data_IF_111126688649
#
_entry.id   IF_111126688649
#
_cell.length_a   1.000
_cell.length_b   1.000
_cell.length_c   1.000
_cell.angle_alpha   90.00
_cell.angle_beta   90.00
_cell.angle_gamma   90.00
#
_symmetry.space_group_name_H-M   'P 1'
#
loop_
_entity.id
_entity.type
_entity.pdbx_description
1 polymer ?
#
# COMPACT_ATOMS: atom_id res chain seq x y z
N UNK A 1 -32.05 -4.36 2.68
CA UNK A 1 -30.73 -4.12 2.32
C UNK A 1 -30.30 -5.17 1.14
N UNK A 2 -29.66 -4.06 0.15
CA UNK A 2 -28.55 -5.37 -0.69
C UNK A 2 -27.63 -5.56 0.13
N UNK A 3 -27.36 -7.17 -0.20
CA UNK A 3 -25.80 -7.67 -0.14
C UNK A 3 -25.01 -8.27 -1.32
N UNK A 4 -23.59 -8.90 -1.18
CA UNK A 4 -22.72 -8.90 -1.82
C UNK A 4 -23.30 -10.16 -2.11
N UNK A 5 -24.43 -11.31 -1.70
CA UNK A 5 -24.65 -12.53 -2.19
C UNK A 5 -25.75 -12.16 -3.42
N UNK A 6 -26.16 -10.85 -3.18
CA UNK A 6 -27.54 -10.46 -3.85
C UNK A 6 -26.57 -10.70 -5.50
N UNK A 7 -25.34 -9.80 -5.77
CA UNK A 7 -24.14 -9.48 -6.46
C UNK A 7 -24.14 -10.52 -7.31
N UNK A 8 -23.25 -11.84 -6.38
CA UNK A 8 -22.85 -13.05 -7.11
C UNK A 8 -23.97 -13.61 -7.74
N UNK A 9 -25.35 -13.87 -7.22
CA UNK A 9 -26.40 -14.44 -7.67
C UNK A 9 -26.93 -14.01 -8.93
N UNK A 10 -26.32 -12.69 -9.34
CA UNK A 10 -27.04 -11.96 -10.81
C UNK A 10 -26.17 -12.19 -11.96
N UNK A 11 -24.36 -12.17 -11.18
CA UNK A 11 -23.23 -13.17 -12.37
C UNK A 11 -22.93 -14.88 -12.35
N UNK A 12 -24.89 -15.33 -11.83
CA UNK A 12 -24.99 -16.80 -11.71
C UNK A 12 -23.41 -17.30 -10.91
N UNK A 13 -23.19 -16.94 -10.08
CA UNK A 13 -22.03 -17.43 -9.08
C UNK A 13 -22.95 -17.94 -7.70
N UNK A 14 -22.48 -19.47 -7.55
CA UNK A 14 -23.17 -19.88 -6.25
C UNK A 14 -22.39 -19.40 -4.99
N UNK A 15 -23.10 -18.09 -3.98
CA UNK A 15 -21.94 -17.90 -2.52
C UNK A 15 -21.58 -19.19 -1.71
N UNK A 16 -22.06 -20.62 -2.17
CA UNK A 16 -21.36 -21.76 -1.65
C UNK A 16 -19.86 -22.10 -2.03
N UNK A 17 -19.57 -21.61 -3.39
CA UNK A 17 -18.20 -22.13 -3.77
C UNK A 17 -17.14 -20.67 -3.35
N UNK A 18 -17.85 -19.34 -2.78
CA UNK A 18 -17.28 -18.21 -2.45
C UNK A 18 -17.00 -18.34 -1.24
N UNK A 19 -15.53 -18.28 -0.72
CA UNK A 19 -14.47 -18.06 0.09
C UNK A 19 -14.38 -15.96 0.08
N UNK A 20 -14.93 -15.02 1.02
CA UNK A 20 -15.00 -14.14 1.21
C UNK A 20 -13.25 -13.57 1.90
N UNK A 21 -12.48 -12.87 1.30
CA UNK A 21 -11.16 -12.92 1.96
C UNK A 21 -11.01 -11.20 2.47
N UNK A 22 -11.04 -10.64 3.36
CA UNK A 22 -10.44 -9.71 3.73
C UNK A 22 -9.18 -9.10 3.85
N UNK A 23 -8.07 -8.44 3.52
CA UNK A 23 -6.70 -8.48 3.35
C UNK A 23 -6.78 -7.01 4.32
N UNK A 24 -6.21 -7.23 5.64
CA UNK A 24 -6.12 -6.26 6.24
C UNK A 24 -4.74 -6.63 6.97
N UNK A 25 -3.90 -5.90 6.97
CA UNK A 25 -2.69 -5.23 7.86
C UNK A 25 -1.76 -4.01 8.18
N UNK A 26 -1.98 -4.04 9.88
CA UNK A 26 -1.96 -3.14 10.88
C UNK A 26 -0.86 -3.11 11.63
N UNK A 27 0.38 -4.45 11.07
CA UNK A 27 1.36 -4.56 11.77
C UNK A 27 2.22 -3.17 11.74
N UNK A 28 2.97 -2.90 12.63
CA UNK A 28 3.85 -1.96 12.67
C UNK A 28 5.23 -2.75 11.65
N UNK A 29 5.96 -3.56 11.67
CA UNK A 29 6.22 -4.33 10.82
C UNK A 29 5.99 -4.76 9.51
N UNK A 30 4.55 -3.84 8.76
CA UNK A 30 4.09 -4.34 7.34
C UNK A 30 4.82 -3.23 6.87
N UNK A 31 5.91 -3.20 5.77
CA UNK A 31 6.68 -1.94 4.77
C UNK A 31 5.22 -1.84 4.02
N UNK A 32 4.61 -2.23 3.71
CA UNK A 32 3.25 -1.51 2.89
C UNK A 32 1.80 -2.74 3.08
N UNK A 33 0.88 -1.89 3.08
CA UNK A 33 -0.43 -2.06 3.38
C UNK A 33 -1.02 -2.72 2.20
N UNK A 34 -1.86 -3.84 2.49
CA UNK A 34 -2.79 -4.59 1.47
C UNK A 34 -3.38 -3.41 0.21
N UNK A 35 -4.04 -2.37 1.10
CA UNK A 35 -4.29 -1.54 0.01
C UNK A 35 -3.65 -0.56 -0.70
N UNK A 36 -2.05 -0.41 -0.26
CA UNK A 36 -1.42 0.55 -1.04
C UNK A 36 -0.60 -0.08 -2.03
N UNK A 37 -0.67 -1.39 -1.74
CA UNK A 37 -0.71 -2.68 -2.85
C UNK A 37 -1.55 -2.64 -3.67
N UNK A 38 -2.35 -2.70 -3.70
CA UNK A 38 -4.02 -3.16 -4.72
C UNK A 38 -3.75 -1.74 -5.34
N UNK A 39 -3.63 -1.11 -4.91
CA UNK A 39 -3.28 0.67 -5.65
C UNK A 39 -1.78 0.64 -6.73
N UNK A 40 -0.84 0.27 -6.03
CA UNK A 40 0.28 0.61 -6.52
C UNK A 40 0.90 -0.86 -6.94
N UNK A 41 0.96 -1.68 -7.12
CA UNK A 41 1.05 -3.29 -6.90
C UNK A 41 0.48 -3.98 -7.21
N UNK A 42 -0.26 -4.09 -8.02
CA UNK A 42 -1.51 -5.76 -7.87
C UNK A 42 -1.18 -7.11 -8.51
N UNK A 43 0.05 -7.34 -8.79
CA UNK A 43 0.72 -8.45 -9.02
C UNK A 43 1.06 -8.96 -7.58
N UNK A 44 1.68 -7.84 -6.79
CA UNK A 44 2.47 -8.09 -5.27
C UNK A 44 1.05 -8.29 -4.30
N UNK A 45 -0.10 -7.42 -4.94
CA UNK A 45 -1.42 -7.86 -3.79
C UNK A 45 -1.48 -9.59 -4.13
N UNK A 46 -1.94 -10.05 -5.40
CA UNK A 46 -2.09 -11.19 -6.10
C UNK A 46 -0.83 -12.49 -5.02
N UNK A 47 0.44 -11.91 -5.52
CA UNK A 47 1.39 -12.79 -4.63
C UNK A 47 1.38 -12.86 -3.21
N UNK A 48 1.28 -11.42 -2.91
CA UNK A 48 0.50 -11.68 -1.11
C UNK A 48 -0.45 -12.48 -0.72
N UNK A 49 -1.71 -12.34 -1.65
CA UNK A 49 -2.92 -13.28 -1.19
C UNK A 49 -2.71 -14.78 -1.23
N UNK A 50 -1.81 -15.48 -2.62
CA UNK A 50 -1.31 -16.88 -2.62
C UNK A 50 -0.41 -17.75 -1.52
N UNK A 51 0.21 -16.72 -0.68
CA UNK A 51 0.79 -17.44 0.31
C UNK A 51 0.15 -17.10 1.24
N UNK A 52 -0.36 -18.82 1.99
CA UNK A 52 -1.03 -18.94 3.29
C UNK A 52 -0.49 -20.18 4.33
N UNK A 53 -0.30 -19.43 5.49
CA UNK A 53 -0.13 -20.50 6.69
C UNK A 53 -0.65 -21.68 6.43
N UNK A 54 -2.12 -21.81 6.15
CA UNK A 54 -2.85 -23.05 6.02
C UNK A 54 -3.87 -23.06 5.17
N UNK A 55 -4.14 -24.48 5.13
CA UNK A 55 -5.16 -24.67 3.61
C UNK A 55 -6.39 -23.71 3.94
N UNK A 56 -6.62 -22.98 3.48
CA UNK A 56 -7.63 -22.09 3.65
C UNK A 56 -8.72 -21.84 2.59
N UNK A 57 -8.27 -22.21 0.94
CA UNK A 57 -9.23 -21.83 0.03
C UNK A 57 -9.16 -23.55 -0.50
N UNK A 58 -10.21 -23.86 -1.76
CA UNK A 58 -10.83 -24.77 -2.20
C UNK A 58 -10.22 -25.04 -3.34
N UNK A 59 -9.68 -26.05 -4.10
CA UNK A 59 -9.39 -25.83 -5.37
C UNK A 59 -10.86 -26.14 -6.46
N UNK A 60 -11.09 -24.69 -7.24
CA UNK A 60 -12.13 -25.19 -8.28
C UNK A 60 -12.74 -23.58 -7.40
N UNK A 61 -12.51 -23.34 -6.05
CA UNK A 61 -13.88 -21.97 -5.32
C UNK A 61 -12.92 -21.21 -5.93
N UNK A 62 -13.74 -19.59 -5.76
CA UNK A 62 -13.64 -18.79 -5.82
C UNK A 62 -13.34 -17.77 -4.22
N UNK A 63 -12.23 -16.65 -4.77
CA UNK A 63 -12.37 -16.06 -3.64
C UNK A 63 -12.78 -14.29 -4.21
N UNK A 64 -13.48 -13.76 -3.36
CA UNK A 64 -13.89 -12.99 -3.64
C UNK A 64 -12.70 -11.74 -2.82
N UNK A 65 -11.92 -11.00 -3.10
CA UNK A 65 -10.89 -10.46 -2.47
C UNK A 65 -11.22 -9.04 -1.92
N UNK A 66 -10.91 -8.54 -1.13
CA UNK A 66 -11.43 -7.23 0.25
C UNK A 66 -10.00 -6.96 0.87
N UNK A 67 -10.10 -5.09 0.86
CA UNK A 67 -8.69 -4.38 1.47
C UNK A 67 -9.43 -2.95 2.13
N UNK A 68 -8.90 -3.21 3.58
CA UNK A 68 -9.22 -2.26 3.88
C UNK A 68 -8.30 -0.85 3.79
N UNK A 69 -9.25 0.13 3.35
CA UNK A 69 -9.20 1.65 3.38
C UNK A 69 -8.67 1.92 4.60
N UNK A 70 -7.44 2.86 4.29
CA UNK A 70 -7.14 4.54 5.51
C UNK A 70 -8.37 4.67 6.11
N UNK A 71 -9.65 4.75 5.98
CA UNK A 71 -10.90 5.12 6.21
C UNK A 71 -11.95 4.14 7.10
N UNK A 72 -10.91 2.60 6.50
CA UNK A 72 -11.17 1.63 7.78
C UNK A 72 -12.37 0.99 6.82
N UNK A 73 -12.85 1.41 5.99
CA UNK A 73 -14.11 0.56 4.66
C UNK A 73 -13.51 -0.65 4.12
N UNK A 74 -14.18 -1.18 4.26
CA UNK A 74 -14.03 -2.67 3.24
C UNK A 74 -14.07 -3.03 1.79
N UNK A 75 -13.31 -2.73 0.96
CA UNK A 75 -13.34 -2.19 -0.44
C UNK A 75 -13.08 -3.64 -1.01
N UNK A 76 -14.37 -4.20 -1.86
CA UNK A 76 -13.70 -4.95 -3.01
C UNK A 76 -12.76 -4.95 -4.35
N UNK A 77 -11.67 -5.69 -4.19
CA UNK A 77 -10.46 -5.27 -5.71
C UNK A 77 -10.39 -6.72 -5.88
N UNK A 78 -11.49 -7.47 -6.39
CA UNK A 78 -11.12 -8.62 -7.45
C UNK A 78 -12.00 -9.89 -7.03
N UNK A 79 -12.76 -10.50 -7.94
CA UNK A 79 -12.83 -11.99 -8.08
C UNK A 79 -11.65 -13.30 -8.54
N UNK A 80 -11.61 -14.22 -8.19
CA UNK A 80 -10.58 -15.06 -8.32
C UNK A 80 -10.61 -16.56 -8.39
N UNK A 81 -10.58 -17.37 -9.19
CA UNK A 81 -10.11 -18.97 -9.10
C UNK A 81 -9.68 -19.42 -8.67
N UNK A 82 -9.31 -20.40 -8.07
CA UNK A 82 -7.73 -21.02 -7.22
C UNK A 82 -7.95 -22.33 -8.39
N UNK A 83 -6.70 -22.69 -8.88
CA UNK A 83 -6.44 -23.11 -10.14
C UNK A 83 -5.98 -24.86 -8.79
N UNK A 84 -4.95 -24.42 -8.33
CA UNK A 84 -4.37 -25.43 -7.43
C UNK A 84 -3.52 -24.88 -5.98
N UNK A 85 -2.95 -25.95 -5.53
CA UNK A 85 -2.62 -25.72 -4.25
C UNK A 85 -0.75 -26.27 -4.25
N UNK A 86 0.30 -25.37 -4.09
CA UNK A 86 1.42 -26.09 -3.69
C UNK A 86 1.97 -25.65 -2.46
N UNK A 87 3.24 -25.81 -2.51
CA UNK A 87 3.59 -25.48 -0.98
C UNK A 87 5.41 -24.45 -1.70
N UNK A 88 5.48 -23.15 -0.93
CA UNK A 88 6.36 -22.15 -1.65
C UNK A 88 7.48 -22.92 -1.49
N UNK A 89 7.86 -22.45 -2.93
CA UNK A 89 10.07 -22.89 -2.65
C UNK A 89 10.34 -21.85 -2.06
N UNK A 90 11.89 -22.33 -1.61
CA UNK A 90 12.97 -21.31 -1.30
C UNK A 90 13.21 -20.35 -1.88
N UNK A 91 13.30 -19.15 -1.09
CA UNK A 91 13.42 -17.90 -1.73
C UNK A 91 11.82 -16.93 -1.97
N UNK A 92 10.85 -17.62 -1.60
CA UNK A 92 9.46 -16.74 -1.14
C UNK A 92 9.28 -16.26 -0.39
N UNK A 93 9.71 -14.71 -0.77
CA UNK A 93 9.22 -13.65 0.27
C UNK A 93 7.70 -13.17 -0.01
N UNK A 94 7.03 -12.35 1.29
CA UNK A 94 5.68 -12.06 1.53
C UNK A 94 6.20 -10.95 1.15
N UNK A 95 5.68 -10.25 0.06
CA UNK A 95 5.37 -8.66 -0.17
C UNK A 95 4.98 -7.98 0.76
N UNK A 96 4.37 -7.88 1.54
CA UNK A 96 3.79 -7.31 2.80
C UNK A 96 4.75 -7.14 3.70
N UNK A 97 5.53 -8.22 4.42
CA UNK A 97 6.51 -8.20 5.64
C UNK A 97 7.69 -8.07 5.17
N UNK A 98 8.49 -8.50 3.88
CA UNK A 98 9.51 -8.48 3.39
C UNK A 98 9.69 -10.03 4.29
N UNK A 99 8.95 -10.96 4.34
CA UNK A 99 9.87 -12.25 5.60
C UNK A 99 9.68 -13.31 4.31
N UNK A 100 10.66 -14.07 4.95
CA UNK A 100 10.44 -15.85 3.87
C UNK A 100 9.84 -16.57 4.44
N UNK A 101 8.69 -17.11 3.79
CA UNK A 101 7.49 -18.04 3.24
C UNK A 101 7.87 -19.10 2.69
N UNK A 102 9.36 -19.60 2.64
CA UNK A 102 9.40 -21.45 1.90
C UNK A 102 8.90 -22.02 2.98
N UNK A 103 7.96 -22.83 2.50
CA UNK A 103 7.76 -24.17 2.89
C UNK A 103 5.67 -23.91 2.83
N UNK A 104 5.55 -22.79 2.87
CA UNK A 104 4.16 -22.34 3.44
C UNK A 104 3.03 -22.90 2.23
N UNK A 105 1.80 -22.82 2.19
CA UNK A 105 0.92 -23.17 1.12
C UNK A 105 1.20 -22.50 0.31
N UNK A 106 0.93 -22.54 -1.03
CA UNK A 106 1.00 -21.50 -1.99
C UNK A 106 0.02 -21.70 -3.32
N UNK A 107 -0.88 -21.09 -3.51
CA UNK A 107 -1.92 -21.42 -4.00
C UNK A 107 -1.87 -20.67 -5.93
N UNK A 108 -2.14 -21.41 -6.75
CA UNK A 108 -2.19 -21.00 -8.09
C UNK A 108 -3.88 -20.71 -7.99
N UNK A 109 -3.90 -19.01 -8.16
CA UNK A 109 -5.30 -18.42 -8.55
C UNK A 109 -5.15 -17.42 -9.91
N UNK A 110 -6.06 -17.35 -10.38
CA UNK A 110 -6.34 -16.33 -11.93
C UNK A 110 -7.83 -15.96 -11.62
N UNK A 111 -7.43 -14.28 -12.14
CA UNK A 111 -8.29 -13.20 -11.44
C UNK A 111 -9.46 -13.63 -12.08
N UNK A 112 -11.20 -13.09 -12.39
CA UNK A 112 -12.14 -13.69 -12.73
C UNK A 112 -12.41 -12.44 -13.23
N UNK A 113 -12.93 -12.08 -14.55
CA UNK A 113 -13.53 -11.02 -15.64
C UNK A 113 -15.07 -10.30 -14.67
N UNK A 114 -15.51 -11.76 -14.24
CA UNK A 114 -16.72 -11.32 -13.69
C UNK A 114 -16.71 -10.90 -12.10
N UNK A 115 -17.92 -9.29 -11.94
CA UNK A 115 -17.44 -8.51 -10.96
C UNK A 115 -16.53 -7.22 -11.49
N UNK A 116 -15.88 -7.34 -12.48
CA UNK A 116 -14.85 -6.11 -12.55
C UNK A 116 -14.88 -4.98 -12.17
N UNK A 117 -16.84 -4.35 -12.83
CA UNK A 117 -17.26 -3.31 -12.91
C UNK A 117 -17.45 -2.72 -11.18
N UNK A 118 -17.32 -3.81 -10.44
CA UNK A 118 -17.25 -3.48 -9.12
C UNK A 118 -16.03 -3.58 -8.29
N UNK A 119 -14.89 -3.69 -9.11
CA UNK A 119 -13.38 -3.65 -8.32
C UNK A 119 -13.35 -2.04 -8.04
N UNK A 120 -13.04 -1.47 -7.12
CA UNK A 120 -12.96 -0.38 -6.35
C UNK A 120 -13.57 0.58 -6.08
N UNK A 121 -14.91 0.02 -6.80
CA UNK A 121 -16.11 0.45 -6.49
C UNK A 121 -17.19 0.09 -5.58
N UNK A 122 -16.92 -1.18 -4.73
CA UNK A 122 -17.89 -1.55 -4.26
C UNK A 122 -17.14 -1.56 -2.41
N UNK A 123 -18.11 -1.32 -1.72
CA UNK A 123 -17.56 -1.37 -0.19
C UNK A 123 -18.36 -2.19 0.64
N UNK A 124 -18.43 -2.95 1.54
CA UNK A 124 -18.96 -4.07 2.02
C UNK A 124 -19.01 -3.77 4.15
N UNK A 125 -19.98 -4.02 4.88
CA UNK A 125 -20.04 -3.89 6.14
C UNK A 125 -19.53 -5.43 6.65
N UNK A 126 -18.00 -5.48 6.65
CA UNK A 126 -17.75 -6.67 6.96
C UNK A 126 -18.00 -7.89 8.71
N UNK A 127 -18.60 -6.39 9.55
CA UNK A 127 -19.01 -7.09 10.51
C UNK A 127 -17.37 -6.37 11.70
N UNK A 128 -18.41 -6.55 13.02
CA UNK A 128 -17.39 -6.54 13.94
C UNK A 128 -16.16 -7.75 14.24
N UNK A 129 -16.06 -8.45 13.64
CA UNK A 129 -15.33 -9.94 13.66
C UNK A 129 -13.59 -9.38 13.08
N UNK A 130 -12.78 -8.69 14.14
CA UNK A 130 -11.30 -8.77 13.35
C UNK A 130 -10.69 -10.00 13.31
N UNK A 131 -10.76 -11.23 13.81
CA UNK A 131 -9.88 -12.43 13.83
C UNK A 131 -10.55 -13.35 11.96
N UNK A 132 -11.74 -13.02 11.89
CA UNK A 132 -12.30 -13.46 10.99
C UNK A 132 -11.86 -13.26 9.53
N UNK A 133 -10.74 -13.29 8.92
CA UNK A 133 -10.56 -12.55 7.50
C UNK A 133 -10.50 -13.54 6.36
N UNK A 134 -11.65 -14.93 6.76
CA UNK A 134 -11.50 -15.92 5.58
C UNK A 134 -13.07 -16.10 6.15
N UNK A 135 -13.72 -15.89 5.33
CA UNK A 135 -15.28 -16.10 5.93
C UNK A 135 -16.20 -16.47 4.10
N UNK A 136 -17.23 -17.17 4.40
CA UNK A 136 -18.27 -18.22 3.75
C UNK A 136 -19.08 -17.07 3.10
N UNK A 137 -19.05 -17.23 1.80
CA UNK A 137 -20.24 -16.18 1.42
C UNK A 137 -21.75 -16.32 1.99
N UNK A 138 -22.25 -17.61 1.47
CA UNK A 138 -22.96 -18.22 2.20
C UNK A 138 -23.70 -18.25 3.17
N UNK A 139 -22.82 -18.53 4.18
CA UNK A 139 -22.85 -18.54 5.76
C UNK A 139 -23.21 -17.23 6.43
N UNK A 140 -22.08 -15.82 5.59
CA UNK A 140 -22.24 -14.73 6.25
C UNK A 140 -22.00 -13.51 5.08
N UNK A 141 -23.08 -13.22 4.45
CA UNK A 141 -23.54 -11.95 3.53
C UNK A 141 -22.61 -11.00 4.28
N UNK A 142 -22.59 -10.04 3.20
CA UNK A 142 -21.97 -8.84 3.70
C UNK A 142 -22.99 -7.76 2.85
N UNK A 143 -23.46 -7.08 3.99
CA UNK A 143 -24.03 -5.54 3.21
C UNK A 143 -23.40 -5.16 2.36
N UNK A 144 -24.01 -4.24 1.88
CA UNK A 144 -23.67 -3.27 0.51
C UNK A 144 -24.17 -2.01 1.61
N UNK A 145 -22.73 -1.40 1.54
CA UNK A 145 -22.81 -0.48 2.08
C UNK A 145 -22.46 1.23 1.01
N UNK A 146 -21.79 0.87 0.19
CA UNK A 146 -22.01 1.88 -1.27
C UNK A 146 -21.66 0.93 -2.11
N UNK A 147 -21.91 1.36 -3.62
CA UNK A 147 -21.55 1.61 -4.94
C UNK A 147 -21.29 2.71 -5.58
N UNK A 148 -19.75 2.96 -5.51
CA UNK A 148 -19.74 4.35 -6.37
C UNK A 148 -19.50 4.16 -7.70
N UNK A 149 -19.65 5.53 -8.10
CA UNK A 149 -19.68 5.81 -9.72
C UNK A 149 -17.95 5.85 -10.47
N UNK A 150 -17.81 6.77 -9.72
CA UNK A 150 -16.18 6.70 -9.93
C UNK A 150 -15.09 6.06 -8.58
N UNK A 151 -14.21 6.03 -8.71
CA UNK A 151 -13.38 5.28 -7.44
C UNK A 151 -13.03 6.77 -6.67
N UNK A 152 -13.29 6.56 -5.48
CA UNK A 152 -13.05 7.39 -4.30
C UNK A 152 -11.35 7.62 -4.29
N UNK A 153 -10.88 8.74 -4.55
CA UNK A 153 -9.24 8.96 -4.12
C UNK A 153 -9.64 9.36 -2.47
N UNK A 154 -8.47 8.86 -1.68
CA UNK A 154 -8.65 9.51 -0.40
C UNK A 154 -8.01 11.12 -0.22
N UNK A 155 -8.34 12.29 0.50
CA UNK A 155 -7.69 13.21 0.67
C UNK A 155 -6.71 13.57 0.88
N UNK A 156 -5.92 14.45 0.40
CA UNK A 156 -4.62 14.64 0.94
C UNK A 156 -4.44 14.24 2.71
N UNK A 157 -3.91 14.12 3.26
CA UNK A 157 -3.88 13.99 4.68
C UNK A 157 -3.33 15.46 5.24
N UNK A 158 -3.14 16.24 4.37
CA UNK A 158 -1.73 17.18 4.81
C UNK A 158 -0.29 17.29 5.43
N UNK A 159 0.34 17.92 4.88
CA UNK A 159 2.06 17.88 4.93
C UNK A 159 2.33 17.24 6.16
N UNK A 160 1.78 17.80 7.63
CA UNK A 160 1.98 17.41 8.50
C UNK A 160 1.79 15.80 9.43
N UNK A 161 0.91 15.06 8.16
CA UNK A 161 0.64 13.69 8.72
C UNK A 161 0.98 12.81 6.98
N UNK A 162 1.49 13.88 6.24
CA UNK A 162 1.98 12.61 4.76
C UNK A 162 3.20 11.81 5.12
N UNK A 163 2.73 10.81 5.35
CA UNK A 163 4.23 9.70 5.88
C UNK A 163 3.86 8.81 4.71
N UNK A 164 5.14 7.88 3.67
CA UNK A 164 4.96 7.22 2.63
C UNK A 164 6.17 6.52 2.37
N UNK A 165 5.97 5.24 1.86
CA UNK A 165 6.76 4.54 1.75
C UNK A 165 7.60 5.15 -0.11
N UNK A 166 8.95 5.54 -0.07
CA UNK A 166 9.50 5.84 -1.61
C UNK A 166 9.16 4.92 -2.12
N UNK A 167 9.67 3.58 -2.30
CA UNK A 167 9.24 2.60 -3.31
C UNK A 167 8.11 2.48 -3.92
N UNK A 168 7.26 3.07 -3.32
CA UNK A 168 5.67 3.35 -3.97
C UNK A 168 5.26 4.73 -4.11
N UNK A 169 5.55 5.24 -4.20
CA UNK A 169 5.60 6.71 -3.65
C UNK A 169 4.38 7.35 -5.44
N UNK A 170 5.06 6.42 -6.11
CA UNK A 170 3.56 6.58 -7.55
C UNK A 170 2.11 5.89 -7.52
N UNK A 171 1.76 5.47 -6.29
CA UNK A 171 1.03 5.15 -5.84
C UNK A 171 0.05 6.29 -5.32
N UNK A 172 0.30 7.05 -4.62
CA UNK A 172 -0.33 8.15 -4.09
C UNK A 172 -1.19 8.84 -5.23
N UNK A 173 -2.52 9.27 -4.60
CA UNK A 173 -3.53 9.77 -5.74
C UNK A 173 -3.33 10.70 -6.57
N UNK A 174 -3.37 11.18 -7.94
CA UNK A 174 -2.89 12.19 -8.45
C UNK A 174 -3.57 13.73 -7.95
N UNK A 175 -4.26 13.53 -7.43
CA UNK A 175 -4.57 14.52 -6.43
C UNK A 175 -3.57 14.98 -5.57
N UNK A 176 -2.60 13.71 -4.95
CA UNK A 176 -1.87 14.38 -4.17
C UNK A 176 -0.72 14.51 -4.42
N UNK A 177 -0.74 14.03 -5.71
CA UNK A 177 0.60 14.04 -6.34
C UNK A 177 0.75 16.34 -6.95
N UNK A 178 -0.64 16.16 -7.31
CA UNK A 178 -0.44 17.69 -7.46
C UNK A 178 -0.29 18.67 -6.38
N UNK A 179 -0.59 18.29 -5.30
CA UNK A 179 -0.37 18.80 -3.82
C UNK A 179 1.07 18.90 -3.95
N UNK A 180 1.88 17.37 -4.08
CA UNK A 180 3.42 17.51 -3.79
C UNK A 180 4.16 18.61 -4.48
N UNK A 181 3.55 18.64 -5.81
CA UNK A 181 4.12 19.67 -7.09
C UNK A 181 4.03 21.00 -7.10
N UNK A 182 2.84 21.44 -6.16
CA UNK A 182 2.68 22.85 -5.79
C UNK A 182 3.59 23.47 -5.25
N UNK A 183 4.69 22.45 -4.05
CA UNK A 183 5.48 23.00 -3.06
C UNK A 183 6.61 22.94 -3.13
N UNK A 184 7.27 24.13 -2.43
CA UNK A 184 8.69 23.40 -1.97
C UNK A 184 8.77 23.13 -0.77
N UNK A 185 9.69 22.62 0.19
CA UNK A 185 9.77 21.89 1.32
C UNK A 185 11.00 21.02 1.57
N UNK A 186 11.32 20.91 3.15
CA UNK A 186 12.33 20.43 3.85
C UNK A 186 11.52 18.72 3.94
N UNK A 187 11.86 17.41 3.64
CA UNK A 187 11.41 16.87 3.92
C UNK A 187 12.67 15.76 4.68
N UNK A 188 11.99 14.77 5.65
CA UNK A 188 13.02 13.59 5.83
C UNK A 188 13.10 12.30 5.54
N UNK A 189 13.90 11.80 5.17
CA UNK A 189 14.26 10.25 4.89
C UNK A 189 14.45 9.26 5.67
N UNK A 190 14.25 8.24 6.52
CA UNK A 190 14.20 7.41 7.12
C UNK A 190 14.45 6.22 6.70
N UNK A 191 15.64 5.60 6.83
CA UNK A 191 15.90 4.60 6.82
C UNK A 191 15.38 3.12 7.28
N UNK A 192 14.27 2.32 6.43
CA UNK A 192 13.93 1.45 7.16
C UNK A 192 14.49 0.26 7.53
N UNK A 193 15.59 0.10 7.26
CA UNK A 193 16.53 -1.40 7.91
C UNK A 193 17.68 -0.79 8.70
N UNK A 194 18.03 0.43 9.05
CA UNK A 194 18.73 1.10 9.64
C UNK A 194 18.34 2.43 10.96
N UNK A 195 17.06 2.71 10.58
CA UNK A 195 16.41 3.79 11.43
C UNK A 195 17.56 5.40 11.06
N UNK A 196 18.77 5.69 9.83
CA UNK A 196 18.99 6.34 10.21
C UNK A 196 18.32 7.90 9.00
N UNK A 197 18.78 9.11 9.84
CA UNK A 197 17.81 9.92 9.15
C UNK A 197 18.57 10.54 8.24
N UNK A 198 17.96 11.38 6.99
CA UNK A 198 18.48 12.25 6.34
C UNK A 198 17.32 13.33 5.69
N UNK A 199 18.08 14.62 6.34
CA UNK A 199 17.32 16.09 5.76
C UNK A 199 17.73 16.45 4.86
N UNK A 200 16.51 16.67 3.84
CA UNK A 200 16.65 17.16 2.29
C UNK A 200 15.47 18.37 1.62
N UNK A 201 15.98 18.78 1.09
CA UNK A 201 14.79 20.10 0.31
C UNK A 201 15.08 19.58 -0.89
N UNK A 202 13.24 20.50 -1.47
CA UNK A 202 13.19 20.32 -2.64
C UNK A 202 12.76 21.92 -3.32
N UNK A 203 13.13 22.43 -4.15
CA UNK A 203 13.46 23.47 -4.78
C UNK A 203 12.98 23.57 -6.28
N UNK A 204 13.37 22.90 -6.82
CA UNK A 204 13.33 22.73 -8.49
C UNK A 204 11.82 23.03 -9.23
N UNK A 205 12.30 22.43 -10.50
CA UNK A 205 10.52 21.99 -10.61
C UNK A 205 10.16 20.90 -10.58
N UNK A 206 8.23 21.10 -10.25
CA UNK A 206 7.78 19.98 -9.73
C UNK A 206 7.98 19.74 -8.38
N UNK A 207 8.63 20.45 -7.68
CA UNK A 207 8.85 20.53 -6.01
C UNK A 207 8.93 19.39 -5.22
N UNK A 208 8.83 18.96 -4.25
CA UNK A 208 8.50 17.38 -3.30
C UNK A 208 8.49 16.63 -4.46
N UNK A 209 7.43 16.03 -5.56
CA UNK A 209 6.87 15.40 -6.02
C UNK A 209 8.11 15.09 -7.02
N UNK A 210 8.92 15.51 -7.87
CA UNK A 210 10.32 15.37 -8.27
C UNK A 210 11.24 14.64 -7.93
N UNK A 211 11.33 15.06 -6.44
CA UNK A 211 12.33 15.22 -5.44
C UNK A 211 12.06 13.85 -5.34
N UNK A 212 10.56 13.00 -4.60
CA UNK A 212 10.39 11.70 -4.64
C UNK A 212 10.59 10.84 -5.56
N UNK A 213 10.13 11.33 -6.35
CA UNK A 213 10.48 10.48 -7.42
C UNK A 213 11.70 9.90 -8.07
N UNK A 214 12.66 10.93 -7.61
CA UNK A 214 13.91 10.63 -7.97
C UNK A 214 14.72 9.74 -7.45
N UNK A 215 14.14 9.43 -5.73
CA UNK A 215 14.72 8.70 -4.91
C UNK A 215 13.86 7.38 -5.41
N UNK A 216 12.76 7.35 -5.49
CA UNK A 216 11.95 6.06 -6.43
C UNK A 216 12.93 5.85 -7.24
N UNK A 217 13.43 6.58 -8.07
CA UNK A 217 14.13 5.92 -9.37
C UNK A 217 15.82 5.65 -9.24
N UNK A 218 16.68 6.25 -8.81
CA UNK A 218 17.58 5.90 -8.49
C UNK A 218 18.08 5.40 -6.98
N UNK A 219 17.55 5.35 -6.04
CA UNK A 219 17.50 4.85 -4.63
C UNK A 219 18.16 6.05 -3.81
N UNK A 220 18.59 7.02 -4.10
CA UNK A 220 19.31 8.21 -3.54
C UNK A 220 19.15 9.61 -4.03
N UNK A 221 18.59 9.59 -5.07
CA UNK A 221 18.04 11.45 -5.62
C UNK A 221 19.40 12.25 -5.74
N UNK A 222 20.30 11.35 -6.48
CA UNK A 222 22.11 12.47 -6.55
C UNK A 222 22.24 12.45 -5.55
N UNK A 223 22.39 12.06 -3.97
CA UNK A 223 22.96 12.23 -2.75
C UNK A 223 24.21 11.06 -2.75
N UNK A 224 25.13 11.95 -2.70
CA UNK A 224 26.70 10.75 -2.15
C UNK A 224 26.63 10.04 -1.34
N UNK A 225 26.17 10.76 -0.20
CA UNK A 225 26.26 9.50 0.82
C UNK A 225 25.07 8.15 1.05
N UNK A 226 23.76 8.77 0.29
CA UNK A 226 23.03 7.35 -0.11
C UNK A 226 23.21 6.80 -1.11
N UNK A 227 24.21 7.49 -2.54
CA UNK A 227 24.39 6.33 -3.11
C UNK A 227 25.93 5.46 -2.44
N UNK A 228 26.70 5.78 -2.32
CA UNK A 228 27.80 5.00 -0.85
C UNK A 228 26.98 3.77 -0.95
N UNK A 229 25.71 4.18 -0.04
CA UNK A 229 25.16 2.82 0.85
C UNK A 229 24.53 2.00 -0.33
N UNK A 230 24.53 1.80 -1.26
CA UNK A 230 23.65 1.51 -2.29
C UNK A 230 22.39 1.47 -2.14
N UNK A 231 21.60 0.52 -2.46
CA UNK A 231 19.80 0.82 -2.91
C UNK A 231 19.39 0.92 -1.44
N UNK A 232 18.75 1.57 -0.63
CA UNK A 232 17.74 1.17 0.52
C UNK A 232 16.35 1.75 0.37
N UNK A 233 16.01 1.03 1.22
CA UNK A 233 13.92 1.58 1.41
C UNK A 233 14.25 2.50 2.22
N UNK A 234 13.21 3.85 1.78
CA UNK A 234 12.76 4.95 3.14
C UNK A 234 11.51 5.25 2.58
N UNK A 235 11.13 5.39 4.13
CA UNK A 235 9.88 6.29 4.13
C UNK A 235 10.00 7.83 4.37
N UNK A 236 9.43 8.24 4.02
CA UNK A 236 9.71 9.93 3.64
C UNK A 236 8.43 10.93 4.55
N UNK A 237 9.24 11.94 4.94
CA UNK A 237 7.47 12.41 5.43
C UNK A 237 8.02 13.84 5.44
N UNK A 238 7.05 14.97 5.23
CA UNK A 238 7.56 16.59 4.79
C UNK A 238 7.44 16.91 6.40
N UNK A 239 8.48 17.32 6.06
CA UNK A 239 8.81 18.77 7.69
C UNK A 239 8.23 20.14 7.79
N UNK A 240 8.66 20.47 6.65
CA UNK A 240 8.29 22.15 6.60
C UNK A 240 7.69 22.42 4.99
N UNK A 241 7.11 23.09 4.84
CA UNK A 241 6.21 24.14 3.96
C UNK A 241 7.26 25.29 3.46
N UNK A 242 7.26 25.38 2.43
CA UNK A 242 8.54 26.70 2.14
C UNK A 242 8.17 27.59 1.17
N UNK A 243 7.50 29.16 1.14
CA UNK A 243 7.29 29.55 0.09
C UNK A 243 8.27 30.72 -0.52
N UNK A 244 9.90 30.36 -0.06
CA UNK A 244 10.85 30.84 -0.81
C UNK A 244 11.95 30.27 -0.47
N UNK A 245 13.04 30.45 -2.14
CA UNK A 245 14.21 29.35 -2.00
C UNK A 245 15.24 29.54 -0.97
N UNK A 246 15.36 30.65 -0.31
CA UNK A 246 16.24 31.58 0.69
C UNK A 246 16.03 30.94 2.05
N UNK A 247 14.12 31.05 2.24
CA UNK A 247 13.62 30.20 3.67
C UNK A 247 13.65 28.77 3.04
N UNK A 248 14.29 28.13 2.42
CA UNK A 248 14.27 26.13 1.95
C UNK A 248 15.50 26.10 2.76
N UNK A 249 16.59 27.16 2.38
CA UNK A 249 18.23 26.98 2.68
C UNK A 249 18.17 26.24 4.18
N UNK A 250 17.40 27.73 4.66
CA UNK A 250 17.53 28.18 6.37
C UNK A 250 17.10 27.38 7.17
N UNK A 251 15.66 26.72 6.69
CA UNK A 251 14.60 25.17 7.27
C UNK A 251 15.87 24.23 7.19
N UNK A 252 15.96 23.81 5.70
CA UNK A 252 16.58 22.80 5.66
C UNK A 252 17.87 22.59 6.57
N UNK A 253 18.52 23.95 6.76
CA UNK A 253 19.62 23.88 8.21
C UNK A 253 19.09 23.96 9.97
N UNK A 254 18.13 24.03 9.74
CA UNK A 254 17.43 24.57 11.11
C UNK A 254 17.06 22.48 11.44
N UNK A 255 16.27 21.79 10.46
CA UNK A 255 16.33 20.71 10.75
C UNK A 255 17.39 20.05 10.64
N UNK A 256 18.43 20.13 9.98
CA UNK A 256 19.38 19.51 10.50
C UNK A 256 20.37 19.45 11.49
N UNK A 257 20.01 20.45 12.38
CA UNK A 257 20.34 20.73 13.54
C UNK A 257 19.49 20.05 14.68
N UNK A 258 17.78 20.24 14.34
CA UNK A 258 17.13 19.76 15.28
C UNK A 258 16.74 18.64 15.51
N UNK A 259 16.91 17.42 14.34
CA UNK A 259 16.81 15.85 14.45
C UNK A 259 18.65 15.40 14.26
N UNK A 260 19.67 15.90 14.40
CA UNK A 260 21.12 16.12 14.87
C UNK A 260 21.35 15.25 13.60
N UNK A 261 21.06 15.31 12.31
CA UNK A 261 20.94 14.56 11.01
C UNK A 261 22.35 14.26 10.63
N UNK A 262 23.28 15.49 10.63
CA UNK A 262 24.90 15.84 10.37
C UNK A 262 25.50 14.54 11.55
N UNK A 263 25.34 14.33 12.71
CA UNK A 263 26.12 13.60 13.98
C UNK A 263 25.43 12.19 13.96
N UNK A 264 24.40 11.61 13.87
CA UNK A 264 23.84 10.39 13.96
C UNK A 264 22.89 9.88 12.44
N UNK A 265 23.13 11.11 11.42
CA UNK A 265 22.01 10.58 10.28
C UNK A 265 23.33 10.41 8.99
N UNK A 266 22.44 11.02 7.91
CA UNK A 266 23.05 10.30 6.52
C UNK A 266 23.62 12.06 5.61
N UNK A 267 23.17 13.36 6.65
CA UNK A 267 23.42 14.47 5.97
C UNK A 267 24.90 14.33 6.51
N UNK A 268 25.84 15.39 5.79
CA UNK A 268 27.31 15.12 5.78
C UNK A 268 27.68 16.86 6.23
N UNK A 269 26.72 17.69 5.08
CA UNK A 269 26.92 19.15 5.04
C UNK A 269 25.88 20.11 5.95
#
# INVERSE_FOLDING_TARGET
>A
MLAFNAILANENIDPKEVRLVRHKDNRASASFTPYNMWLADKAGLEKYQRIQTRKVFKIGGLLASFVVTPKGETLFVGLYRVNDIGIAPPGTIDPVLQADRTGRYLYDITREEKLSDYVGHLTVNWGSGHRAWVQLAHRKDKPILEIRKERREDPFPGFGRFCWDIDVISAVPITWQSVLKSVKGVYLLVCKETGKQYVGSAKGEENLWSRFQDYKRTGHGGNVELKARGRKSYQVTVLEVVNSDEGIEKAESAWKTRLMSRKFGLNRN
#
